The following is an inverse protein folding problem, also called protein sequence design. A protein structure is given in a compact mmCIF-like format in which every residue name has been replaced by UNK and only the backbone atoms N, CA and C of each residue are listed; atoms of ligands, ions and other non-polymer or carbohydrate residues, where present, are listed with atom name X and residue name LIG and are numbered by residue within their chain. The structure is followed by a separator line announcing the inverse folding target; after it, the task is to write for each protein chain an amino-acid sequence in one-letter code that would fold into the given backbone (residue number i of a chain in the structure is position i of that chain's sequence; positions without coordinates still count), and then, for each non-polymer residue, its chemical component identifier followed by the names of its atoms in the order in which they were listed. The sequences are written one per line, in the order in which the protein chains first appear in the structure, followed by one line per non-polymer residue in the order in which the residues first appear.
data_IF_172199160774
#
_entry.id   IF_172199160774
#
_cell.length_a   1.000
_cell.length_b   1.000
_cell.length_c   1.000
_cell.angle_alpha   90.00
_cell.angle_beta   90.00
_cell.angle_gamma   90.00
#
_symmetry.space_group_name_H-M   'P 1'
#
loop_
_entity.id
_entity.type
_entity.pdbx_description
1 polymer ?
#
# COMPACT_ATOMS: atom_id res chain seq x y z
N UNK A 1 -4.41 7.41 -31.94
CA UNK A 1 -3.97 6.95 -30.67
C UNK A 1 -4.78 7.76 -29.72
N UNK A 2 -5.80 7.40 -28.92
CA UNK A 2 -6.46 8.04 -28.02
C UNK A 2 -5.57 7.90 -26.78
N UNK A 3 -5.02 9.17 -26.47
CA UNK A 3 -4.14 9.14 -25.38
C UNK A 3 -5.07 8.51 -23.99
N UNK A 4 -4.51 7.12 -23.40
CA UNK A 4 -4.91 6.94 -22.09
C UNK A 4 -4.82 8.16 -21.43
N UNK A 5 -5.59 8.61 -20.30
CA UNK A 5 -5.45 9.94 -19.55
C UNK A 5 -4.44 9.42 -18.57
N UNK A 6 -3.34 10.05 -17.88
CA UNK A 6 -1.92 10.03 -17.50
C UNK A 6 -2.38 9.41 -16.15
N UNK A 7 -3.85 9.87 -15.39
CA UNK A 7 -4.60 9.73 -14.24
C UNK A 7 -4.53 8.08 -13.96
N UNK A 8 -5.60 7.21 -14.81
CA UNK A 8 -5.35 5.54 -15.15
C UNK A 8 -3.89 4.97 -15.01
N UNK A 9 -3.24 5.28 -15.59
CA UNK A 9 -1.68 4.66 -15.29
C UNK A 9 -1.25 4.96 -13.45
N UNK A 10 -1.54 5.80 -13.38
CA UNK A 10 -1.50 6.65 -11.88
C UNK A 10 -2.00 5.68 -11.01
N UNK A 11 -3.21 5.52 -11.62
CA UNK A 11 -4.66 4.62 -10.74
C UNK A 11 -3.98 2.98 -10.90
N UNK A 12 -3.51 2.72 -11.95
CA UNK A 12 -2.99 1.53 -11.70
C UNK A 12 -2.07 1.22 -11.19
N UNK A 13 -0.97 2.16 -11.26
CA UNK A 13 0.72 1.99 -10.11
C UNK A 13 0.01 2.49 -8.74
N UNK A 14 -0.29 3.19 -8.58
CA UNK A 14 -1.05 3.07 -6.74
C UNK A 14 -1.65 1.86 -6.46
N UNK A 15 -3.17 0.82 -7.74
CA UNK A 15 -3.26 0.06 -6.73
C UNK A 15 -2.57 -0.90 -6.74
N UNK A 16 -1.53 -1.49 -7.74
CA UNK A 16 0.02 -2.35 -7.96
C UNK A 16 0.87 -1.94 -6.03
N UNK A 17 1.19 -0.80 -5.91
CA UNK A 17 1.58 -0.42 -4.81
C UNK A 17 0.88 -0.52 -3.15
N UNK A 18 -0.38 -0.57 -3.36
CA UNK A 18 -1.48 -1.04 -2.21
C UNK A 18 -1.58 -2.71 -2.29
N UNK A 19 -1.75 -3.20 -2.85
CA UNK A 19 -1.60 -4.78 -3.33
C UNK A 19 -0.26 -5.39 -2.86
N UNK A 20 0.76 -4.43 -3.43
CA UNK A 20 2.87 -5.22 -3.00
C UNK A 20 2.72 -4.24 -1.62
N UNK A 21 2.50 -3.72 -0.93
CA UNK A 21 2.49 -2.98 0.32
C UNK A 21 1.70 -3.67 1.37
N UNK A 22 0.40 -3.99 1.10
CA UNK A 22 -0.52 -5.25 1.73
C UNK A 22 0.04 -6.07 1.92
N UNK A 23 0.66 -7.05 1.09
CA UNK A 23 1.10 -8.30 0.77
C UNK A 23 2.02 -8.35 1.93
N UNK A 24 3.10 -7.17 1.98
CA UNK A 24 4.59 -7.11 2.73
C UNK A 24 3.94 -6.92 4.19
N UNK A 25 3.17 -6.12 4.53
CA UNK A 25 2.65 -5.91 5.51
C UNK A 25 1.67 -6.81 6.10
N UNK A 26 1.24 -7.81 5.50
CA UNK A 26 0.45 -8.76 6.03
C UNK A 26 1.38 -10.02 6.44
N UNK A 27 2.53 -10.56 5.57
CA UNK A 27 3.49 -11.35 5.61
C UNK A 27 4.76 -11.11 6.56
N UNK A 28 5.14 -9.78 6.48
CA UNK A 28 6.53 -9.08 7.27
C UNK A 28 5.97 -7.72 8.21
N UNK A 29 5.08 -8.06 9.08
CA UNK A 29 4.43 -7.28 9.77
C UNK A 29 5.59 -5.53 10.57
N UNK A 30 6.28 -6.51 11.42
CA UNK A 30 7.29 -6.55 12.04
C UNK A 30 8.75 -6.04 11.52
N UNK A 31 9.82 -6.33 10.45
CA UNK A 31 10.39 -6.08 9.58
C UNK A 31 10.03 -5.14 8.81
N UNK A 32 8.88 -4.93 8.34
CA UNK A 32 8.29 -4.06 7.48
C UNK A 32 8.16 -3.03 7.81
N UNK A 33 7.61 -2.64 9.36
CA UNK A 33 7.42 -1.36 10.33
C UNK A 33 9.03 -1.20 10.47
N UNK A 34 9.61 -1.77 10.85
CA UNK A 34 10.88 -1.92 11.57
C UNK A 34 11.81 -1.07 10.60
N UNK A 35 11.60 -0.99 8.97
CA UNK A 35 12.88 -0.43 8.16
C UNK A 35 12.07 1.29 8.40
N UNK A 36 11.24 1.66 8.67
CA UNK A 36 10.68 3.00 8.37
C UNK A 36 10.44 3.50 9.81
N UNK A 37 10.76 3.07 10.89
CA UNK A 37 10.18 3.78 12.63
C UNK A 37 11.40 4.31 12.88
N UNK A 38 12.52 4.24 12.08
CA UNK A 38 13.69 4.89 11.85
C UNK A 38 14.36 5.37 11.03
N UNK A 39 14.94 7.01 11.18
CA UNK A 39 16.02 7.29 9.99
C UNK A 39 15.31 7.47 8.39
N UNK A 40 14.14 7.33 8.46
CA UNK A 40 13.38 7.60 7.58
C UNK A 40 12.22 8.97 6.70
N UNK A 41 13.18 9.65 6.88
CA UNK A 41 12.98 10.94 6.56
C UNK A 41 11.57 11.56 6.43
N UNK A 42 10.75 11.28 7.66
CA UNK A 42 9.56 11.80 8.04
C UNK A 42 8.79 10.60 7.95
N UNK A 43 8.72 9.53 7.29
CA UNK A 43 7.86 8.24 7.37
C UNK A 43 7.99 7.60 8.54
N UNK A 44 8.81 8.28 9.81
CA UNK A 44 8.07 7.43 10.78
C UNK A 44 6.93 7.67 11.53
N UNK A 45 6.69 9.16 11.14
CA UNK A 45 4.75 8.85 11.62
C UNK A 45 3.90 8.56 11.11
N UNK A 46 3.73 7.99 9.69
CA UNK A 46 3.15 7.17 9.19
C UNK A 46 2.95 5.77 9.73
N UNK A 47 4.04 5.37 10.22
CA UNK A 47 4.66 3.87 10.77
C UNK A 47 4.35 3.99 12.52
N UNK A 48 4.19 5.04 13.21
CA UNK A 48 4.09 4.95 14.47
C UNK A 48 3.03 4.53 15.13
N UNK A 49 1.46 4.48 14.56
CA UNK A 49 0.40 3.57 14.95
C UNK A 49 0.71 2.64 15.26
N UNK A 50 1.75 1.47 14.45
CA UNK A 50 1.81 0.13 14.16
C UNK A 50 3.37 -0.01 15.02
N UNK A 51 4.12 0.56 15.53
CA UNK A 51 5.18 0.04 16.07
C UNK A 51 4.51 -0.54 17.65
N UNK A 52 5.51 -1.83 17.22
CA UNK A 52 5.23 -3.35 18.32
C UNK A 52 3.82 -3.55 18.91
N UNK A 53 2.43 -3.37 17.23
CA UNK A 53 1.14 -3.58 17.43
C UNK A 53 1.26 -4.41 15.51
N UNK A 54 1.82 -5.75 15.45
CA UNK A 54 1.83 -6.36 14.03
C UNK A 54 0.24 -6.74 13.40
N UNK A 55 -0.52 -6.70 14.66
CA UNK A 55 -2.45 -7.24 14.47
C UNK A 55 -2.50 -5.73 13.39
N UNK A 56 -2.67 -4.73 14.11
CA UNK A 56 -2.51 -3.58 13.41
C UNK A 56 -2.22 -3.54 12.04
N UNK A 57 -0.96 -3.92 11.47
CA UNK A 57 0.05 -3.38 10.63
C UNK A 57 -0.99 -4.26 9.47
N UNK A 58 -1.24 -5.47 9.95
CA UNK A 58 -2.10 -7.05 9.38
C UNK A 58 -3.49 -6.29 9.04
N UNK A 59 -4.48 -6.09 9.99
CA UNK A 59 -5.07 -5.11 9.20
C UNK A 59 -5.48 -4.10 8.01
N UNK A 60 -4.46 -3.21 8.48
CA UNK A 60 -4.33 -1.99 7.48
C UNK A 60 -4.14 -3.05 6.65
N UNK A 61 -2.88 -4.05 6.11
CA UNK A 61 -2.84 -4.44 4.90
C UNK A 61 -3.59 -5.21 4.13
N UNK A 62 -4.96 -6.02 5.01
CA UNK A 62 -6.31 -6.49 4.50
C UNK A 62 -6.69 -5.62 3.89
N UNK A 63 -6.80 -4.24 4.45
CA UNK A 63 -7.63 -2.65 4.17
C UNK A 63 -7.11 -2.78 2.56
N UNK A 64 -5.37 -2.27 2.59
CA UNK A 64 -5.44 -1.66 1.74
C UNK A 64 -4.61 -2.96 0.19
N UNK A 65 -5.14 -4.60 0.05
CA UNK A 65 -5.41 -4.97 -0.53
C UNK A 65 -6.53 -4.88 -1.24
N UNK A 66 -7.41 -5.14 -0.34
CA UNK A 66 -9.01 -4.95 -0.87
C UNK A 66 -8.86 -3.45 -1.24
N UNK A 67 -8.71 -2.40 -0.99
CA UNK A 67 -8.68 -1.18 -1.66
C UNK A 67 -7.75 -1.20 -2.94
N UNK A 68 -6.68 -1.73 -3.37
CA UNK A 68 -5.73 -1.54 -4.45
C UNK A 68 -6.48 -2.82 -6.00
N UNK A 69 -7.17 -3.64 -4.85
CA UNK A 69 -8.23 -4.53 -6.12
C UNK A 69 -9.13 -3.89 -6.11
N UNK A 70 -9.71 -3.25 -5.61
CA UNK A 70 -10.92 -2.60 -5.64
C UNK A 70 -10.84 -1.66 -7.27
N UNK A 71 -9.32 -0.38 -6.97
CA UNK A 71 -9.18 0.90 -7.20
C UNK A 71 -8.72 -0.39 -8.94
N UNK A 72 -8.10 -1.18 -8.39
CA UNK A 72 -7.93 -2.18 -10.10
C UNK A 72 -8.84 -2.50 -10.92
N UNK A 73 -10.46 -3.48 -10.20
CA UNK A 73 -11.21 -3.34 -10.88
C UNK A 73 -12.14 -2.55 -11.20
N UNK A 74 -12.02 -1.12 -10.80
CA UNK A 74 -12.63 -0.16 -11.28
C UNK A 74 -12.12 0.55 -13.21
N UNK A 75 -10.25 0.12 -12.78
CA UNK A 75 -9.98 0.11 -14.36
C UNK A 75 -10.47 0.00 -15.54
N UNK A 76 -10.42 0.24 -16.48
CA UNK A 76 -11.02 -0.68 -17.61
C UNK A 76 -9.84 -0.37 -18.63
N UNK A 77 -9.89 -1.83 -19.76
CA UNK A 77 -9.06 -1.51 -20.43
C UNK A 77 -9.66 -0.63 -21.92
N UNK A 78 -9.55 -0.11 -22.10
CA UNK A 78 -10.20 0.84 -24.13
C UNK A 78 -9.90 0.43 -24.92
#
# INVERSE_FOLDING_TARGET
MTTQPWTARAAEMAAIFMVGDGLVGLLQPRRHVDLWKEEALGAERTVAPFVDRPGRRQLYALAQIAGGLWLASRQRPR
#
